data_IF_114278090210
#
_entry.id   IF_114278090210
#
_cell.length_a   1.000
_cell.length_b   1.000
_cell.length_c   1.000
_cell.angle_alpha   90.00
_cell.angle_beta   90.00
_cell.angle_gamma   90.00
#
_symmetry.space_group_name_H-M   'P 1'
#
loop_
_entity.id
_entity.type
_entity.pdbx_description
1 polymer ?
#
# COMPACT_ATOMS: atom_id res chain seq x y z
N UNK A 1 -34.64 -22.48 -15.23
CA UNK A 1 -34.63 -21.37 -14.61
C UNK A 1 -33.33 -20.17 -15.21
N UNK A 2 -33.78 -19.30 -16.77
CA UNK A 2 -33.16 -19.10 -17.60
C UNK A 2 -32.42 -18.05 -16.59
N UNK A 3 -30.73 -18.20 -16.86
CA UNK A 3 -29.83 -17.05 -16.51
C UNK A 3 -29.34 -16.49 -17.79
N UNK A 4 -30.02 -15.70 -18.73
CA UNK A 4 -29.22 -14.93 -19.70
C UNK A 4 -29.86 -13.51 -19.70
N UNK A 5 -29.72 -13.14 -18.27
CA UNK A 5 -29.73 -11.12 -18.41
C UNK A 5 -28.74 -11.16 -18.72
N UNK A 6 -28.04 -9.93 -19.41
CA UNK A 6 -26.72 -9.33 -20.18
C UNK A 6 -26.20 -8.30 -19.57
N UNK A 7 -27.08 -8.32 -18.09
CA UNK A 7 -27.04 -7.49 -16.90
C UNK A 7 -25.84 -8.23 -15.73
N UNK A 8 -26.43 -9.47 -15.25
CA UNK A 8 -25.74 -10.27 -14.61
C UNK A 8 -24.11 -10.89 -14.81
N UNK A 9 -22.93 -10.28 -14.17
CA UNK A 9 -21.79 -9.96 -14.31
C UNK A 9 -21.34 -10.78 -13.12
N UNK A 10 -22.35 -11.17 -12.41
CA UNK A 10 -21.79 -11.57 -10.71
C UNK A 10 -21.14 -11.03 -10.00
N UNK A 11 -20.91 -9.39 -10.25
CA UNK A 11 -20.75 -8.44 -9.38
C UNK A 11 -21.34 -8.49 -7.95
N UNK A 12 -20.84 -8.27 -6.88
CA UNK A 12 -22.01 -7.24 -6.12
C UNK A 12 -22.03 -6.37 -6.60
N UNK A 13 -23.40 -5.21 -6.11
CA UNK A 13 -23.40 -3.74 -6.08
C UNK A 13 -21.81 -2.78 -5.44
N UNK A 14 -21.04 -3.93 -4.62
CA UNK A 14 -19.42 -3.03 -3.96
C UNK A 14 -19.21 -3.19 -5.08
N UNK A 15 -18.84 -3.98 -5.49
CA UNK A 15 -18.19 -5.01 -6.77
C UNK A 15 -17.98 -4.18 -8.27
N UNK A 16 -19.10 -3.69 -8.53
CA UNK A 16 -19.37 -2.72 -9.64
C UNK A 16 -19.08 -1.17 -9.11
N UNK A 17 -18.76 -0.99 -8.35
CA UNK A 17 -18.78 0.85 -7.74
C UNK A 17 -17.00 0.70 -8.02
N UNK A 18 -16.36 -0.66 -7.47
CA UNK A 18 -15.02 -0.09 -7.77
C UNK A 18 -14.45 -0.72 -8.60
N UNK A 19 -15.16 -0.64 -10.00
CA UNK A 19 -14.49 -0.18 -11.39
C UNK A 19 -14.62 0.84 -11.39
N UNK A 20 -15.03 1.86 -11.05
CA UNK A 20 -14.78 3.24 -10.87
C UNK A 20 -13.17 3.53 -11.18
N UNK A 21 -12.74 3.93 -11.89
CA UNK A 21 -11.37 4.56 -11.47
C UNK A 21 -10.94 5.62 -10.51
N UNK A 22 -10.33 5.53 -9.22
CA UNK A 22 -10.28 6.17 -8.47
C UNK A 22 -9.20 7.56 -8.51
N UNK A 23 -8.76 7.66 -9.72
CA UNK A 23 -7.36 8.90 -10.11
C UNK A 23 -7.72 9.42 -11.68
N UNK A 24 -8.30 10.33 -11.85
CA UNK A 24 -8.43 11.35 -13.38
C UNK A 24 -7.21 10.98 -13.84
N UNK A 25 -6.81 11.25 -13.34
CA UNK A 25 -5.06 11.33 -14.17
C UNK A 25 -4.27 10.41 -14.11
N UNK A 26 -4.73 8.95 -14.15
CA UNK A 26 -4.20 7.50 -14.55
C UNK A 26 -3.77 7.61 -15.96
N UNK A 27 -4.75 8.41 -17.56
CA UNK A 27 -4.65 7.68 -18.35
C UNK A 27 -3.19 8.68 -18.75
N UNK A 28 -2.85 9.54 -17.99
CA UNK A 28 -1.78 10.80 -18.24
C UNK A 28 -0.73 9.68 -17.28
N UNK A 29 -0.70 9.26 -16.18
CA UNK A 29 0.38 8.56 -15.85
C UNK A 29 0.41 7.11 -16.66
N UNK A 30 0.10 6.35 -17.01
CA UNK A 30 0.32 5.41 -17.89
C UNK A 30 0.85 5.47 -19.28
N UNK A 31 0.71 6.85 -19.96
CA UNK A 31 0.82 7.60 -21.50
C UNK A 31 2.55 8.09 -21.24
N UNK A 32 2.66 8.93 -19.74
CA UNK A 32 4.22 9.02 -19.27
C UNK A 32 5.08 7.72 -19.16
N UNK A 33 4.49 6.94 -18.06
CA UNK A 33 4.54 5.49 -18.00
C UNK A 33 5.39 4.73 -19.52
N UNK A 34 4.65 4.72 -20.57
CA UNK A 34 5.07 4.30 -21.76
C UNK A 34 5.77 5.18 -22.84
N UNK A 35 6.12 5.88 -22.52
CA UNK A 35 6.86 6.54 -22.85
C UNK A 35 8.02 7.12 -22.15
N UNK A 36 8.61 7.37 -21.30
CA UNK A 36 9.35 7.53 -20.83
C UNK A 36 10.45 8.55 -21.06
N UNK A 37 11.12 9.66 -20.38
CA UNK A 37 11.84 10.72 -20.81
C UNK A 37 13.65 9.80 -20.04
N UNK A 38 14.61 9.96 -21.16
CA UNK A 38 15.77 9.85 -20.96
C UNK A 38 16.84 10.68 -21.93
N UNK A 39 17.56 10.96 -21.47
CA UNK A 39 18.86 12.26 -21.64
C UNK A 39 19.25 11.87 -23.14
N UNK A 40 19.40 10.87 -23.25
CA UNK A 40 20.11 10.00 -24.62
C UNK A 40 19.42 9.58 -25.96
N UNK A 41 18.24 8.09 -25.22
CA UNK A 41 17.86 7.54 -26.24
C UNK A 41 16.50 7.89 -26.31
N UNK A 42 15.85 9.17 -24.98
CA UNK A 42 14.43 9.45 -25.37
C UNK A 42 13.95 10.81 -24.84
N UNK A 43 14.96 11.59 -24.99
CA UNK A 43 14.96 12.97 -25.04
C UNK A 43 13.43 13.86 -24.91
N UNK A 44 12.70 13.41 -25.83
CA UNK A 44 11.12 13.99 -26.16
C UNK A 44 10.31 13.01 -24.99
N UNK A 45 10.85 11.93 -24.73
CA UNK A 45 9.80 11.55 -23.57
C UNK A 45 9.39 12.55 -22.90
N UNK A 46 8.36 11.81 -21.62
CA UNK A 46 7.75 11.95 -20.14
C UNK A 46 8.45 11.86 -19.14
N UNK A 47 8.82 13.12 -18.26
CA UNK A 47 8.78 13.04 -17.14
C UNK A 47 7.70 12.95 -16.16
N UNK A 48 7.50 11.71 -15.36
CA UNK A 48 6.38 11.75 -14.33
C UNK A 48 6.73 12.06 -13.04
N UNK A 49 5.72 13.03 -12.89
CA UNK A 49 5.70 13.76 -11.25
C UNK A 49 4.22 13.32 -10.84
N UNK A 50 3.47 12.72 -11.27
CA UNK A 50 2.30 11.96 -11.22
C UNK A 50 2.50 10.97 -9.64
N UNK A 51 3.53 10.12 -9.31
CA UNK A 51 3.61 9.46 -8.45
C UNK A 51 4.22 10.10 -6.99
N UNK A 52 3.74 9.64 -6.29
CA UNK A 52 4.97 9.82 -4.99
C UNK A 52 5.51 8.71 -4.38
N UNK A 53 6.51 8.47 -5.07
CA UNK A 53 7.66 7.23 -5.24
C UNK A 53 9.23 8.02 -4.66
N UNK A 54 9.75 7.19 -3.47
CA UNK A 54 10.93 7.54 -3.13
C UNK A 54 11.99 6.23 -3.48
N UNK A 55 12.80 6.21 -4.33
CA UNK A 55 13.91 5.89 -4.81
C UNK A 55 14.98 6.55 -4.55
N UNK A 56 15.27 7.24 -3.49
CA UNK A 56 16.63 7.81 -3.09
C UNK A 56 17.81 6.72 -2.47
N UNK A 57 16.94 6.20 -1.70
CA UNK A 57 17.95 5.26 -1.30
C UNK A 57 17.75 4.07 -1.40
N UNK A 58 17.28 3.58 -3.01
CA UNK A 58 16.94 2.55 -3.29
C UNK A 58 18.58 1.77 -3.21
N UNK A 59 19.54 2.06 -3.71
CA UNK A 59 20.48 1.17 -4.00
C UNK A 59 21.19 0.91 -2.45
N UNK A 60 21.16 1.70 -1.48
CA UNK A 60 21.32 1.25 0.19
C UNK A 60 20.63 -0.04 0.73
N UNK A 61 18.82 0.36 0.24
CA UNK A 61 17.88 -0.95 0.72
C UNK A 61 18.28 -2.29 -0.21
N UNK A 62 18.14 -2.10 -1.84
CA UNK A 62 18.60 -3.06 -2.30
C UNK A 62 20.19 -3.98 -2.21
N UNK A 63 21.39 -3.53 -1.55
CA UNK A 63 22.18 -3.53 -0.81
C UNK A 63 22.55 -4.73 0.42
N UNK A 64 20.95 -3.74 1.53
CA UNK A 64 20.81 -4.59 2.50
C UNK A 64 20.07 -5.56 2.38
N UNK A 65 19.14 -6.05 1.82
CA UNK A 65 18.37 -6.99 1.35
C UNK A 65 18.63 -8.38 0.65
N UNK A 66 19.92 -7.80 -0.52
CA UNK A 66 20.85 -9.29 -0.98
C UNK A 66 21.65 -9.47 0.17
N UNK A 67 22.39 -8.44 0.82
CA UNK A 67 23.32 -9.12 2.11
C UNK A 67 22.13 -10.24 2.88
N UNK A 68 21.36 -9.50 3.57
CA UNK A 68 20.02 -10.37 4.78
C UNK A 68 19.99 -11.86 3.77
N UNK A 69 19.28 -11.59 2.74
CA UNK A 69 19.31 -12.78 1.97
C UNK A 69 20.25 -14.13 1.60
N UNK A 70 21.79 -13.40 1.61
CA UNK A 70 22.59 -14.52 1.06
C UNK A 70 23.08 -15.23 2.90
N UNK A 71 22.25 -15.21 4.08
CA UNK A 71 22.19 -15.74 5.31
C UNK A 71 21.39 -16.79 5.26
N UNK A 72 20.47 -16.57 4.04
CA UNK A 72 19.46 -18.24 4.28
C UNK A 72 18.19 -17.42 5.13
N UNK A 73 16.84 -18.35 4.31
CA UNK A 73 15.63 -18.03 4.93
C UNK A 73 15.30 -19.16 5.97
N UNK A 74 15.00 -19.11 6.95
CA UNK A 74 14.50 -19.70 7.63
C UNK A 74 13.23 -20.93 7.77
N UNK A 75 13.23 -21.94 8.09
CA UNK A 75 12.52 -22.35 7.34
C UNK A 75 11.14 -22.27 7.94
N UNK A 76 10.88 -21.79 9.44
CA UNK A 76 9.86 -21.11 9.69
C UNK A 76 8.36 -20.33 9.10
N UNK A 77 9.63 -19.33 8.32
CA UNK A 77 9.13 -18.38 7.25
C UNK A 77 7.99 -19.07 6.33
N UNK A 78 8.21 -20.34 6.41
CA UNK A 78 7.09 -21.17 4.94
C UNK A 78 6.07 -21.17 5.94
N UNK A 79 5.86 -21.14 7.08
CA UNK A 79 4.64 -21.47 8.24
C UNK A 79 3.66 -19.92 8.47
N UNK A 80 2.60 -20.44 8.90
CA UNK A 80 1.97 -19.13 9.48
C UNK A 80 2.74 -19.60 10.84
N UNK A 81 2.36 -17.97 10.90
CA UNK A 81 3.27 -16.87 11.99
C UNK A 81 2.11 -16.58 13.19
N UNK A 82 2.43 -15.65 13.95
CA UNK A 82 1.35 -14.63 15.03
C UNK A 82 0.46 -13.81 13.71
N UNK A 83 -0.69 -13.93 13.85
CA UNK A 83 -1.78 -12.99 12.73
C UNK A 83 -1.52 -11.52 13.11
N UNK A 84 -0.75 -10.94 14.30
CA UNK A 84 -0.26 -9.39 14.06
C UNK A 84 0.81 -9.58 13.38
N UNK A 85 1.60 -10.13 12.62
CA UNK A 85 2.94 -10.52 12.33
C UNK A 85 3.93 -10.95 13.41
N UNK A 86 4.74 -11.44 12.82
CA UNK A 86 5.99 -12.22 13.62
C UNK A 86 6.47 -10.95 14.79
N UNK A 87 6.88 -11.43 16.46
CA UNK A 87 7.09 -10.84 17.06
C UNK A 87 8.70 -9.83 16.99
N UNK A 88 9.53 -10.47 16.30
CA UNK A 88 10.72 -9.88 16.31
C UNK A 88 10.63 -8.68 15.23
N UNK A 89 9.71 -9.10 13.97
CA UNK A 89 9.07 -7.37 13.50
C UNK A 89 8.34 -6.94 14.31
N UNK A 90 7.88 -7.22 14.93
CA UNK A 90 7.14 -6.05 15.46
C UNK A 90 7.62 -5.29 16.34
N UNK A 91 8.51 -5.86 17.44
CA UNK A 91 9.79 -5.35 18.33
C UNK A 91 10.58 -4.03 17.39
N UNK A 92 11.14 -4.54 15.88
CA UNK A 92 12.15 -4.05 15.48
C UNK A 92 11.30 -2.63 14.76
N UNK A 93 10.14 -3.00 14.35
CA UNK A 93 8.97 -1.85 14.09
C UNK A 93 8.87 -0.76 15.27
N UNK A 94 8.58 -1.43 16.10
CA UNK A 94 8.73 -0.58 17.44
C UNK A 94 9.75 0.41 17.53
N UNK A 95 10.88 -0.33 17.64
CA UNK A 95 12.24 0.69 18.00
C UNK A 95 12.23 1.86 16.99
N UNK A 96 12.09 1.16 16.07
CA UNK A 96 12.32 2.24 14.35
C UNK A 96 11.36 3.32 14.85
N UNK A 97 9.82 3.05 14.86
CA UNK A 97 8.81 3.93 15.47
C UNK A 97 9.42 4.87 16.42
N UNK A 98 9.81 4.53 17.43
CA UNK A 98 10.05 5.22 18.86
C UNK A 98 11.34 6.54 18.32
N UNK A 99 12.61 5.92 17.43
CA UNK A 99 13.77 6.42 17.30
C UNK A 99 13.25 7.52 15.91
N UNK A 100 12.19 7.21 15.32
CA UNK A 100 11.97 8.12 14.11
C UNK A 100 11.16 9.24 14.23
N UNK A 101 9.81 8.80 14.04
CA UNK A 101 8.56 9.68 14.17
C UNK A 101 7.55 9.78 15.18
N UNK A 102 7.41 8.80 16.21
CA UNK A 102 6.81 8.86 17.61
C UNK A 102 7.56 9.77 18.85
N UNK A 103 8.40 9.38 18.87
CA UNK A 103 9.01 10.13 19.90
C UNK A 103 8.27 9.70 21.46
N UNK A 104 7.84 8.61 21.21
CA UNK A 104 7.79 8.21 22.37
C UNK A 104 7.50 6.21 22.49
N UNK A 105 7.41 6.54 23.88
CA UNK A 105 7.67 4.49 24.07
C UNK A 105 6.29 4.01 23.61
N UNK A 106 6.42 3.06 22.46
CA UNK A 106 6.09 1.91 21.59
C UNK A 106 5.89 0.56 21.99
N UNK A 107 4.70 -0.03 22.55
CA UNK A 107 4.79 -1.58 23.09
C UNK A 107 4.88 -2.34 21.99
N UNK A 108 5.45 -3.13 21.41
CA UNK A 108 5.29 -4.14 20.31
C UNK A 108 4.09 -4.39 20.30
N UNK A 109 3.40 -5.09 21.46
CA UNK A 109 2.21 -6.21 21.74
C UNK A 109 1.39 -4.93 21.11
N UNK A 110 1.06 -3.37 21.05
CA UNK A 110 -0.03 -2.70 20.80
C UNK A 110 0.26 -2.77 19.02
N UNK A 111 1.16 -3.34 18.22
CA UNK A 111 1.47 -3.09 17.03
C UNK A 111 0.69 -4.82 16.22
N UNK A 112 0.05 -4.17 15.55
CA UNK A 112 -0.61 -5.32 14.60
C UNK A 112 0.27 -4.94 12.61
N UNK A 113 0.91 -6.18 11.88
CA UNK A 113 0.99 -5.28 10.67
C UNK A 113 0.21 -5.84 9.99
N UNK A 114 -0.01 -5.21 8.72
CA UNK A 114 -1.26 -5.10 7.43
C UNK A 114 -0.60 -5.10 6.12
N UNK A 115 -1.37 -5.26 5.05
CA UNK A 115 -0.91 -5.22 4.03
C UNK A 115 -0.96 -4.00 3.18
N UNK A 116 0.06 -3.14 4.26
CA UNK A 116 0.04 -1.71 3.12
C UNK A 116 -1.23 -0.60 3.94
N UNK A 117 -0.43 0.46 3.97
CA UNK A 117 -1.58 1.60 4.83
C UNK A 117 -3.15 1.54 3.75
N UNK A 118 -3.39 1.13 3.21
CA UNK A 118 -4.69 0.96 2.24
C UNK A 118 -5.79 0.23 3.48
N UNK A 119 -5.02 -0.95 3.61
CA UNK A 119 -5.44 -2.39 4.30
C UNK A 119 -5.42 -1.88 5.87
N UNK A 120 -4.90 -1.14 6.17
CA UNK A 120 -5.17 -0.55 7.44
C UNK A 120 -5.96 0.62 7.83
N UNK A 121 -5.92 1.45 7.00
CA UNK A 121 -7.29 2.00 7.15
C UNK A 121 -8.69 1.51 6.66
N UNK A 122 -8.74 0.76 5.95
CA UNK A 122 -9.84 -0.31 5.87
C UNK A 122 -10.68 -1.01 7.08
N UNK A 123 -9.19 -1.55 7.87
CA UNK A 123 -9.50 -2.42 9.31
C UNK A 123 -9.59 -1.31 10.33
N UNK A 124 -9.43 -0.38 10.14
CA UNK A 124 -9.69 0.75 11.64
C UNK A 124 -11.43 1.33 10.93
N UNK A 125 -11.61 1.26 9.54
CA UNK A 125 -12.96 1.83 9.61
C UNK A 125 -13.96 0.46 10.10
N UNK A 126 -13.76 -0.38 9.53
CA UNK A 126 -14.43 -1.83 10.28
C UNK A 126 -13.91 -2.01 11.55
N UNK A 127 -13.29 -1.40 12.50
CA UNK A 127 -13.33 -1.60 13.77
C UNK A 127 -14.18 -0.50 14.58
N UNK A 128 -13.80 0.78 14.07
CA UNK A 128 -14.19 1.95 14.46
C UNK A 128 -15.51 2.32 14.51
N UNK A 129 -16.20 1.70 13.01
CA UNK A 129 -17.04 2.59 12.61
C UNK A 129 -18.72 1.55 12.13
N UNK A 130 -19.53 1.56 12.83
CA UNK A 130 -20.69 1.30 11.93
C UNK A 130 -21.39 1.94 10.56
N UNK A 131 -22.28 0.71 9.60
CA UNK A 131 -22.79 1.57 8.47
C UNK A 131 -23.71 2.49 9.02
N UNK A 132 -22.96 4.25 8.19
CA UNK A 132 -23.94 5.25 8.19
C UNK A 132 -22.76 6.18 9.16
N UNK A 133 -21.88 5.70 10.03
CA UNK A 133 -20.80 6.54 10.76
C UNK A 133 -19.81 7.49 9.23
N UNK A 134 -19.46 8.16 10.00
CA UNK A 134 -18.57 9.26 9.08
C UNK A 134 -17.42 9.69 9.45
N UNK A 135 -16.33 9.69 8.78
CA UNK A 135 -15.05 10.23 9.06
C UNK A 135 -14.52 11.62 8.69
N UNK A 136 -13.94 12.23 9.25
CA UNK A 136 -13.52 13.78 9.01
C UNK A 136 -12.27 13.78 8.33
N UNK A 137 -12.03 13.73 6.98
CA UNK A 137 -11.15 14.12 6.48
C UNK A 137 -10.90 15.18 5.62
N UNK A 138 -9.43 16.23 6.30
CA UNK A 138 -9.44 17.35 5.99
C UNK A 138 -9.00 17.80 4.55
N UNK A 139 -9.19 18.72 3.69
CA UNK A 139 -8.71 18.87 2.54
C UNK A 139 -7.48 20.07 2.17
N UNK A 140 -6.72 19.61 1.05
CA UNK A 140 -6.75 17.92 0.56
C UNK A 140 -6.40 17.15 1.35
N UNK A 141 -6.57 16.24 0.66
CA UNK A 141 -6.85 14.59 1.50
C UNK A 141 -6.39 13.97 -0.44
N UNK A 142 -5.53 12.63 0.43
CA UNK A 142 -4.61 11.82 -0.65
C UNK A 142 -6.59 11.61 -1.32
N UNK A 143 -6.16 11.46 -2.78
CA UNK A 143 -7.44 10.88 -3.52
C UNK A 143 -8.17 9.49 -3.63
N UNK A 144 -7.05 8.49 -2.91
CA UNK A 144 -7.79 7.04 -2.56
C UNK A 144 -8.83 6.96 -1.00
N UNK A 145 -8.99 8.28 -0.60
CA UNK A 145 -9.95 8.03 0.24
C UNK A 145 -11.71 8.47 0.10
N UNK A 146 -11.63 8.25 -1.17
CA UNK A 146 -12.78 8.93 -2.33
C UNK A 146 -13.39 7.98 -2.25
#
# INVERSE_FOLDING_TARGET
MDHSSPEDNGLSSRGLQALTPTRDDLPQLFNALGDQYHPVSNPQGFLSLLVAENKLNWAMMKAKLEEENRKGVDDWVAGYGDTRGNPEFRTALAAMMQDTFVQAVVDPECIAASAGCASVVDTLAWCLCEPGDACLVPVPFYCAFK
#
